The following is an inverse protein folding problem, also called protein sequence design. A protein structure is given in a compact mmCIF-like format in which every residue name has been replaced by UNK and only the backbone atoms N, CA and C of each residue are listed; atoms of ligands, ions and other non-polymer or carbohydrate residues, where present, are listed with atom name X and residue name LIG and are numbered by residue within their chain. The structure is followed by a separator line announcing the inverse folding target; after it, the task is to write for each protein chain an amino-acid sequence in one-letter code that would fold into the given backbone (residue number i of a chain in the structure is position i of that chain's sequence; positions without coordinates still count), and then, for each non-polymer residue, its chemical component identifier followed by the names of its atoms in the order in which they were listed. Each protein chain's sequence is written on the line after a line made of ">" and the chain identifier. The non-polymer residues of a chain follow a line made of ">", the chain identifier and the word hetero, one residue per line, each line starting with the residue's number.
data_IF_399966817083
#
_entry.id   IF_399966817083
#
_cell.length_a   1.000
_cell.length_b   1.000
_cell.length_c   1.000
_cell.angle_alpha   90.00
_cell.angle_beta   90.00
_cell.angle_gamma   90.00
#
_symmetry.space_group_name_H-M   'P 1'
#
loop_
_entity.id
_entity.type
_entity.pdbx_description
1 polymer ?
#
# COMPACT_ATOMS: atom_id res chain seq x y z
N UNK A 1 -20.37 -2.25 9.75
CA UNK A 1 -20.00 -0.75 9.41
C UNK A 1 -18.38 -1.17 7.86
N UNK A 2 -17.14 -1.95 8.81
CA UNK A 2 -15.93 -2.06 7.65
C UNK A 2 -16.29 -3.46 6.51
N UNK A 3 -17.46 -3.86 6.61
CA UNK A 3 -17.83 -5.12 6.31
C UNK A 3 -18.36 -4.62 5.03
N UNK A 4 -19.20 -3.59 5.24
CA UNK A 4 -20.02 -2.67 4.38
C UNK A 4 -19.41 -1.91 3.59
N UNK A 5 -18.22 -1.54 4.05
CA UNK A 5 -17.30 -0.58 3.73
C UNK A 5 -16.43 -0.97 2.29
N UNK A 6 -16.52 -2.33 2.90
CA UNK A 6 -15.44 -3.16 1.80
C UNK A 6 -16.53 -3.65 0.52
N UNK A 7 -17.49 -3.76 1.09
CA UNK A 7 -18.68 -4.27 -0.37
C UNK A 7 -18.76 -3.34 -1.27
N UNK A 8 -18.89 -1.86 -0.60
CA UNK A 8 -18.88 -0.70 -0.96
C UNK A 8 -18.04 -0.19 -2.05
N UNK A 9 -17.00 -0.51 -1.53
CA UNK A 9 -15.36 0.25 -2.23
C UNK A 9 -15.59 0.15 -3.67
N UNK A 10 -15.78 -1.36 -4.25
CA UNK A 10 -16.03 -1.15 -5.44
C UNK A 10 -16.79 -0.79 -6.19
N UNK A 11 -18.01 -0.73 -5.90
CA UNK A 11 -19.45 0.32 -6.48
C UNK A 11 -19.00 1.49 -6.37
N UNK A 12 -18.54 2.07 -5.20
CA UNK A 12 -17.63 3.32 -4.88
C UNK A 12 -16.70 3.80 -5.77
N UNK A 13 -15.93 3.08 -6.42
CA UNK A 13 -14.53 3.46 -7.29
C UNK A 13 -15.13 4.00 -8.44
N UNK A 14 -15.85 2.65 -8.94
CA UNK A 14 -16.56 2.74 -10.11
C UNK A 14 -17.91 3.95 -10.68
N UNK A 15 -18.32 4.60 -9.53
CA UNK A 15 -18.97 5.68 -9.71
C UNK A 15 -18.21 6.77 -9.53
N UNK A 16 -17.21 7.03 -8.40
CA UNK A 16 -16.48 8.10 -8.67
C UNK A 16 -15.68 7.83 -9.96
N UNK A 17 -14.92 6.97 -10.36
CA UNK A 17 -14.42 7.12 -11.76
C UNK A 17 -15.29 7.77 -13.50
N UNK A 18 -16.70 7.26 -12.87
CA UNK A 18 -17.37 7.07 -13.94
C UNK A 18 -17.76 9.23 -13.91
N UNK A 19 -18.13 9.76 -12.53
CA UNK A 19 -18.63 10.95 -12.48
C UNK A 19 -17.17 11.84 -12.94
N UNK A 20 -16.37 11.79 -12.74
CA UNK A 20 -14.55 12.57 -13.11
C UNK A 20 -14.90 11.97 -14.59
N UNK A 21 -14.62 11.05 -15.58
CA UNK A 21 -14.58 10.97 -17.04
C UNK A 21 -15.78 11.33 -17.07
N UNK A 22 -17.33 12.10 -16.85
CA UNK A 22 -18.31 12.68 -17.13
C UNK A 22 -17.69 13.63 -17.54
N UNK A 23 -17.02 14.66 -16.75
CA UNK A 23 -16.10 16.12 -16.16
C UNK A 23 -15.23 15.57 -17.66
N UNK A 24 -14.10 14.95 -17.41
CA UNK A 24 -13.12 15.48 -18.64
C UNK A 24 -14.06 15.07 -19.85
N UNK A 25 -14.72 14.25 -20.47
CA UNK A 25 -15.16 14.48 -21.28
C UNK A 25 -16.04 15.98 -22.35
N UNK A 26 -16.07 16.67 -20.92
CA UNK A 26 -17.02 18.46 -20.85
C UNK A 26 -15.62 19.40 -20.92
N UNK A 27 -14.54 18.77 -19.89
CA UNK A 27 -13.39 19.75 -19.62
C UNK A 27 -12.07 18.92 -19.40
N UNK A 28 -11.23 18.85 -20.07
CA UNK A 28 -9.80 18.28 -19.84
C UNK A 28 -9.30 18.81 -18.07
N UNK A 29 -9.56 19.70 -17.73
CA UNK A 29 -8.84 20.19 -16.30
C UNK A 29 -9.44 19.11 -15.26
N UNK A 30 -10.56 18.47 -15.39
CA UNK A 30 -11.06 17.30 -14.43
C UNK A 30 -10.09 16.53 -14.78
N UNK A 31 -9.40 15.66 -15.22
CA UNK A 31 -8.67 14.75 -15.32
C UNK A 31 -7.66 15.08 -13.32
N UNK A 32 -7.61 15.89 -13.41
CA UNK A 32 -7.02 16.45 -11.81
C UNK A 32 -7.78 16.42 -10.56
N UNK A 33 -9.06 16.07 -11.14
CA UNK A 33 -9.47 15.05 -9.79
C UNK A 33 -9.68 13.93 -9.79
N UNK A 34 -8.68 13.24 -11.01
CA UNK A 34 -8.04 11.72 -10.62
C UNK A 34 -7.48 11.58 -9.00
N UNK A 35 -6.54 12.37 -9.15
CA UNK A 35 -5.26 12.82 -7.63
C UNK A 35 -6.26 12.81 -6.48
N UNK A 36 -7.34 13.00 -6.35
CA UNK A 36 -7.75 13.61 -4.79
C UNK A 36 -8.67 11.91 -4.88
N UNK A 37 -9.28 11.54 -6.15
CA UNK A 37 -9.93 10.31 -5.94
C UNK A 37 -9.16 8.89 -5.53
N UNK A 38 -8.26 8.88 -6.14
CA UNK A 38 -7.50 7.53 -5.86
C UNK A 38 -6.80 7.82 -4.62
N UNK A 39 -6.19 9.09 -3.89
CA UNK A 39 -5.81 8.95 -2.88
C UNK A 39 -6.97 8.78 -1.97
N UNK A 40 -8.59 9.20 -1.79
CA UNK A 40 -9.57 8.74 -0.61
C UNK A 40 -9.43 7.23 -1.29
N UNK A 41 -9.76 6.32 -2.20
CA UNK A 41 -9.71 5.19 -2.25
C UNK A 41 -8.66 4.25 -1.89
N UNK A 42 -7.48 4.67 -2.11
CA UNK A 42 -6.06 4.55 -1.37
C UNK A 42 -6.63 4.82 -0.08
N UNK A 43 -6.69 5.46 0.89
CA UNK A 43 -6.69 5.78 2.62
C UNK A 43 -8.05 5.01 2.53
N UNK A 44 -9.04 4.62 1.92
CA UNK A 44 -10.51 3.86 2.62
C UNK A 44 -9.62 2.12 2.69
N UNK A 45 -8.94 1.80 1.57
CA UNK A 45 -8.29 0.58 1.08
C UNK A 45 -7.36 0.05 2.49
N UNK A 46 -6.52 0.78 3.17
CA UNK A 46 -5.60 1.01 3.97
C UNK A 46 -5.95 0.93 5.57
N UNK A 47 -7.11 1.94 5.56
CA UNK A 47 -7.79 1.99 6.80
C UNK A 47 -8.72 0.80 7.13
N UNK A 48 -9.57 0.16 6.01
CA UNK A 48 -10.21 -1.18 6.26
C UNK A 48 -8.90 -1.98 6.59
N UNK A 49 -8.37 -2.64 6.02
CA UNK A 49 -7.28 -3.52 6.04
C UNK A 49 -6.45 -3.57 7.37
N UNK A 50 -6.04 -2.42 7.61
CA UNK A 50 -5.15 -1.77 9.55
C UNK A 50 -6.61 -1.86 10.20
N UNK A 51 -7.79 -1.94 10.42
CA UNK A 51 -8.83 -2.12 10.86
C UNK A 51 -8.65 -3.57 11.23
N UNK A 52 -9.41 -4.55 10.31
CA UNK A 52 -9.27 -5.63 10.31
C UNK A 52 -8.14 -6.42 11.41
N UNK A 53 -6.73 -5.80 10.90
CA UNK A 53 -5.21 -6.52 11.50
C UNK A 53 -5.79 -6.15 12.65
N UNK A 54 -5.69 -4.93 13.39
CA UNK A 54 -5.79 -4.44 14.67
C UNK A 54 -7.03 -5.24 15.55
N UNK A 55 -8.32 -5.15 15.08
CA UNK A 55 -9.58 -5.45 15.66
C UNK A 55 -9.83 -7.21 15.27
N UNK A 56 -9.31 -7.80 14.33
CA UNK A 56 -10.04 -8.94 13.93
C UNK A 56 -8.38 -9.65 13.58
N UNK A 57 -7.44 -9.46 13.18
CA UNK A 57 -6.39 -10.34 13.39
C UNK A 57 -5.95 -11.46 14.32
N UNK A 58 -5.63 -12.28 13.80
CA UNK A 58 -4.55 -13.45 14.81
C UNK A 58 -2.98 -13.26 14.59
N UNK A 59 -2.53 -13.66 15.79
CA UNK A 59 -1.41 -13.69 16.11
C UNK A 59 -0.76 -14.42 15.88
N UNK A 60 0.35 -14.34 14.92
CA UNK A 60 1.36 -16.09 15.04
C UNK A 60 2.50 -15.81 14.81
N UNK A 61 3.55 -16.68 14.70
CA UNK A 61 5.24 -16.18 14.42
C UNK A 61 5.27 -17.27 12.82
N UNK A 62 5.64 -16.27 12.15
CA UNK A 62 6.13 -16.38 11.27
C UNK A 62 7.26 -16.78 10.84
N UNK A 63 8.01 -17.37 9.76
CA UNK A 63 9.56 -17.42 9.58
C UNK A 63 9.76 -17.07 8.67
N UNK A 64 10.88 -16.47 7.98
CA UNK A 64 11.57 -16.22 7.26
C UNK A 64 11.96 -17.37 6.10
N UNK A 65 11.61 -17.31 5.02
CA UNK A 65 12.00 -18.19 4.00
C UNK A 65 12.93 -17.90 2.90
N UNK A 66 12.50 -16.42 2.45
CA UNK A 66 13.64 -15.50 1.53
C UNK A 66 13.63 -14.35 2.57
N UNK A 67 15.14 -13.86 1.70
CA UNK A 67 15.76 -12.46 2.07
C UNK A 67 16.26 -12.25 0.70
N UNK A 68 16.16 -11.43 -0.35
CA UNK A 68 16.99 -10.57 -1.03
C UNK A 68 16.69 -8.80 -0.88
N UNK A 69 17.79 -8.70 -0.44
CA UNK A 69 18.07 -7.22 -0.52
C UNK A 69 19.54 -6.43 -1.81
N UNK A 70 19.00 -6.44 -3.10
CA UNK A 70 19.82 -5.76 -3.75
C UNK A 70 20.16 -4.55 -3.57
N UNK A 71 21.45 -3.34 -2.97
CA UNK A 71 21.41 -2.57 -3.66
C UNK A 71 22.18 -3.01 -5.19
N UNK A 72 22.35 -2.64 -6.20
CA UNK A 72 22.84 -3.01 -7.18
C UNK A 72 23.69 -1.90 -7.49
N UNK A 73 25.01 -1.90 -7.19
CA UNK A 73 26.20 -1.56 -7.53
C UNK A 73 26.54 -2.63 -9.05
N UNK A 74 25.43 -2.07 -9.98
CA UNK A 74 26.11 -2.81 -11.52
C UNK A 74 27.08 -2.15 -12.04
N UNK A 75 28.45 -2.50 -11.62
CA UNK A 75 29.98 -2.20 -12.26
C UNK A 75 29.35 -1.85 -14.26
N UNK A 76 28.87 -3.11 -14.42
CA UNK A 76 28.89 -2.61 -16.31
C UNK A 76 27.22 -1.92 -16.44
N UNK A 77 26.72 -0.94 -15.73
CA UNK A 77 26.00 -0.56 -16.04
C UNK A 77 26.20 1.12 -16.56
N UNK A 78 26.23 1.96 -17.72
CA UNK A 78 26.55 2.79 -17.94
C UNK A 78 26.18 3.93 -17.47
N UNK A 79 27.00 4.52 -16.30
CA UNK A 79 26.68 5.89 -15.70
C UNK A 79 25.33 7.10 -15.95
N UNK A 80 24.18 6.72 -16.51
CA UNK A 80 23.35 7.87 -16.84
C UNK A 80 22.25 7.59 -16.25
N UNK A 81 22.09 6.65 -15.12
CA UNK A 81 20.37 6.31 -14.99
C UNK A 81 20.37 5.76 -13.51
N UNK A 82 21.63 5.95 -12.23
CA UNK A 82 21.61 5.85 -10.82
C UNK A 82 20.06 6.37 -10.32
N UNK A 83 19.52 5.28 -10.77
CA UNK A 83 18.15 5.88 -9.31
C UNK A 83 18.19 3.82 -8.73
N UNK A 84 18.67 4.67 -7.71
CA UNK A 84 18.54 3.34 -6.44
C UNK A 84 17.49 2.74 -6.11
N UNK A 85 17.01 2.03 -7.01
CA UNK A 85 15.80 0.77 -7.00
C UNK A 85 16.48 -0.02 -6.12
N UNK A 86 15.86 0.17 -4.61
CA UNK A 86 16.68 -1.01 -3.82
C UNK A 86 15.28 -1.64 -3.70
N UNK A 87 15.84 -3.12 -4.14
CA UNK A 87 14.50 -4.01 -4.36
C UNK A 87 14.97 -5.26 -3.23
N UNK A 88 13.93 -4.82 -1.91
CA UNK A 88 14.24 -5.66 -1.02
C UNK A 88 12.56 -7.00 -1.23
N UNK A 89 12.98 -8.46 -1.28
CA UNK A 89 12.03 -8.88 -1.21
C UNK A 89 12.45 -10.04 0.18
N UNK A 90 11.30 -9.51 0.85
CA UNK A 90 11.07 -10.39 2.40
C UNK A 90 9.75 -11.80 1.93
N UNK A 91 10.04 -12.90 1.56
CA UNK A 91 8.97 -13.78 1.66
C UNK A 91 8.92 -14.41 3.41
N UNK A 92 8.00 -14.54 4.07
CA UNK A 92 8.06 -15.31 5.19
C UNK A 92 6.87 -16.19 5.04
N UNK A 93 6.74 -17.51 5.65
CA UNK A 93 6.49 -18.87 6.11
C UNK A 93 5.08 -19.16 7.16
N UNK A 94 4.07 -18.76 7.71
CA UNK A 94 3.44 -19.51 8.44
C UNK A 94 2.36 -20.12 8.68
N UNK A 95 1.82 -21.01 9.37
CA UNK A 95 0.96 -22.23 9.38
C UNK A 95 -0.06 -21.22 10.28
N UNK A 96 -1.62 -21.23 9.72
CA UNK A 96 -2.67 -20.69 10.22
C UNK A 96 -3.37 -21.59 11.53
N UNK A 97 -4.16 -21.39 11.85
CA UNK A 97 -4.54 -22.23 12.90
C UNK A 97 -5.65 -23.12 12.33
N UNK A 98 -5.93 -23.38 11.51
CA UNK A 98 -6.21 -24.10 10.36
C UNK A 98 -5.86 -25.29 9.78
N UNK A 99 -4.34 -25.05 10.31
CA UNK A 99 -2.97 -26.32 9.47
C UNK A 99 -2.61 -25.86 7.90
N UNK A 100 -2.62 -24.20 7.40
CA UNK A 100 -2.76 -24.22 6.04
C UNK A 100 -1.70 -23.72 6.24
N UNK A 101 -0.96 -23.76 5.64
CA UNK A 101 0.47 -23.54 5.34
C UNK A 101 0.66 -21.72 4.41
N UNK A 102 1.19 -20.62 4.63
CA UNK A 102 0.92 -19.56 3.76
C UNK A 102 2.38 -19.10 3.79
N UNK A 103 2.85 -18.72 2.46
CA UNK A 103 3.77 -17.99 1.80
C UNK A 103 3.45 -16.58 1.09
N UNK A 104 4.04 -15.58 1.97
CA UNK A 104 3.62 -14.09 0.97
C UNK A 104 4.91 -13.58 2.13
N UNK A 105 4.92 -11.81 1.38
CA UNK A 105 5.43 -11.29 1.75
C UNK A 105 4.40 -9.81 2.96
N UNK A 106 5.24 -9.63 3.73
CA UNK A 106 3.99 -9.30 4.70
C UNK A 106 4.19 -7.47 4.45
N UNK A 107 2.94 -6.82 4.57
CA UNK A 107 2.86 -5.50 4.50
C UNK A 107 3.44 -4.91 4.79
N UNK A 108 4.08 -4.77 5.77
CA UNK A 108 5.28 -3.67 6.51
C UNK A 108 6.17 -4.81 7.52
N UNK A 109 7.42 -4.93 7.56
CA UNK A 109 7.95 -5.21 8.43
C UNK A 109 9.40 -4.62 9.04
N UNK A 110 10.06 -4.87 10.02
CA UNK A 110 11.09 -3.97 10.76
C UNK A 110 12.07 -5.25 10.32
N UNK A 111 13.51 -5.64 9.57
CA UNK A 111 14.03 -6.39 10.11
C UNK A 111 15.34 -5.47 10.89
N UNK A 112 16.11 -5.98 11.61
CA UNK A 112 17.09 -5.15 11.91
C UNK A 112 18.67 -5.51 11.37
N UNK A 113 18.40 -5.03 10.24
CA UNK A 113 19.74 -4.76 8.54
C UNK A 113 20.59 -3.99 9.58
N UNK A 114 22.05 -4.13 9.39
CA UNK A 114 22.66 -3.31 9.44
C UNK A 114 23.15 -2.49 8.69
N UNK A 115 23.21 -1.06 9.85
CA UNK A 115 23.32 0.11 8.83
C UNK A 115 24.19 0.79 8.34
N UNK A 116 24.55 1.10 7.49
CA UNK A 116 25.72 1.69 7.02
C UNK A 116 25.78 3.13 6.33
N UNK A 117 26.90 4.02 7.07
CA UNK A 117 27.11 5.38 6.90
C UNK A 117 27.94 5.46 5.56
N UNK A 118 28.26 6.70 5.35
CA UNK A 118 28.79 7.04 3.75
C UNK A 118 30.43 6.55 4.22
N UNK A 119 30.69 6.92 5.29
CA UNK A 119 32.42 6.46 5.69
C UNK A 119 32.62 4.84 5.67
N UNK A 120 32.00 4.13 5.93
CA UNK A 120 31.96 2.47 6.19
C UNK A 120 31.97 1.96 4.70
N UNK A 121 32.38 2.78 3.67
CA UNK A 121 32.74 2.41 2.32
C UNK A 121 34.63 2.33 1.89
N UNK A 122 34.90 3.05 2.74
CA UNK A 122 36.43 2.48 2.73
C UNK A 122 37.20 1.22 2.58
N UNK A 123 38.45 1.24 1.59
CA UNK A 123 39.18 0.61 2.00
C UNK A 123 40.16 0.72 2.59
N UNK A 124 40.64 -0.77 3.56
CA UNK A 124 39.89 -2.29 3.39
C UNK A 124 38.56 -1.57 3.93
N UNK A 125 37.81 -2.90 3.26
CA UNK A 125 36.40 -2.63 3.79
C UNK A 125 35.97 -2.87 5.59
N UNK A 126 35.57 -2.17 6.50
CA UNK A 126 35.29 -2.34 7.70
C UNK A 126 34.12 -3.51 8.40
N UNK A 127 34.66 -3.64 9.29
CA UNK A 127 33.46 -4.68 10.07
C UNK A 127 32.13 -4.43 9.78
N UNK A 128 31.73 -3.63 9.89
CA UNK A 128 30.41 -2.50 9.66
C UNK A 128 29.64 -3.33 8.06
N UNK A 129 30.45 -2.81 7.05
CA UNK A 129 30.46 -3.44 5.70
C UNK A 129 29.97 -4.65 5.18
N UNK A 130 31.27 -5.59 5.98
CA UNK A 130 30.90 -6.93 6.31
C UNK A 130 29.90 -7.54 6.67
N UNK A 131 29.64 -7.31 7.83
CA UNK A 131 28.53 -7.57 8.02
C UNK A 131 26.72 -7.48 7.38
N UNK A 132 27.07 -6.10 6.93
CA UNK A 132 25.94 -5.95 5.88
C UNK A 132 26.09 -7.10 4.74
N UNK A 133 27.04 -6.71 4.20
CA UNK A 133 27.04 -7.75 2.41
C UNK A 133 26.64 -9.58 3.33
N UNK A 134 26.93 -9.88 4.41
CA UNK A 134 26.67 -11.31 4.94
C UNK A 134 25.11 -11.47 5.28
N UNK A 135 24.73 -10.00 5.53
CA UNK A 135 23.42 -10.71 6.34
C UNK A 135 22.42 -11.24 5.62
N UNK A 136 21.86 -12.29 6.48
CA UNK A 136 20.79 -12.93 6.11
C UNK A 136 19.76 -13.46 7.38
N UNK A 137 18.96 -12.79 7.40
CA UNK A 137 18.10 -13.41 7.89
C UNK A 137 16.80 -14.68 7.81
N UNK A 138 17.41 -15.41 7.01
CA UNK A 138 16.79 -16.40 6.29
C UNK A 138 16.75 -17.31 7.85
N UNK A 139 15.50 -18.16 8.33
CA UNK A 139 15.36 -18.96 9.15
C UNK A 139 14.80 -18.04 10.79
N UNK A 140 14.73 -16.64 10.98
CA UNK A 140 14.07 -16.04 11.61
C UNK A 140 12.95 -16.12 11.90
N UNK A 141 12.82 -16.05 13.39
CA UNK A 141 11.24 -16.11 13.32
C UNK A 141 10.63 -14.34 13.76
N UNK A 142 9.45 -14.31 13.28
CA UNK A 142 8.74 -12.92 13.66
C UNK A 142 7.25 -13.03 14.19
N UNK A 143 6.74 -12.46 15.04
CA UNK A 143 5.34 -12.35 15.40
C UNK A 143 4.71 -11.48 14.62
N UNK A 144 4.00 -11.98 13.83
CA UNK A 144 2.58 -11.36 12.77
C UNK A 144 1.37 -11.21 12.94
N UNK A 145 0.49 -10.26 12.72
CA UNK A 145 -0.52 -10.70 12.75
C UNK A 145 -1.29 -10.78 11.23
N UNK A 146 -2.12 -11.70 10.99
CA UNK A 146 -2.95 -11.91 9.89
C UNK A 146 -4.31 -11.96 9.75
N UNK A 147 -5.19 -11.26 8.78
CA UNK A 147 -6.29 -11.56 8.67
C UNK A 147 -7.17 -12.93 8.26
N UNK A 148 -7.61 -13.48 9.73
CA UNK A 148 -8.19 -14.87 9.44
C UNK A 148 -8.63 -15.02 8.03
N UNK A 149 -9.74 -14.74 7.80
CA UNK A 149 -10.12 -14.76 6.33
C UNK A 149 -9.51 -14.73 4.82
N UNK A 150 -8.22 -13.68 4.78
CA UNK A 150 -7.66 -13.28 3.95
C UNK A 150 -6.39 -13.81 4.36
N UNK A 151 -5.64 -14.77 4.43
CA UNK A 151 -3.74 -15.01 5.39
C UNK A 151 -2.78 -14.30 4.68
N UNK A 152 -3.26 -14.48 3.31
CA UNK A 152 -2.09 -13.74 2.64
C UNK A 152 -1.92 -12.40 3.06
N UNK A 153 -3.02 -11.77 3.39
CA UNK A 153 -2.59 -10.22 4.53
C UNK A 153 -2.43 -10.28 5.63
N UNK A 154 -0.76 -9.89 5.81
CA UNK A 154 -0.17 -10.20 7.02
C UNK A 154 0.43 -8.96 7.09
N UNK A 155 1.33 -8.60 8.70
CA UNK A 155 1.81 -7.37 9.00
C UNK A 155 2.99 -7.79 10.33
N UNK A 156 3.82 -7.31 10.01
CA UNK A 156 4.27 -8.07 11.39
C UNK A 156 3.49 -6.73 12.86
N UNK A 157 3.57 -7.18 13.93
CA UNK A 157 2.77 -7.00 14.79
C UNK A 157 3.05 -5.94 15.23
N UNK A 158 4.30 -4.97 15.43
CA UNK A 158 4.95 -4.04 16.13
C UNK A 158 4.32 -2.89 14.63
N UNK A 159 4.15 -3.09 13.79
CA UNK A 159 3.64 -2.33 12.35
C UNK A 159 1.92 -1.57 12.67
N UNK A 160 1.73 -2.32 13.62
CA UNK A 160 -0.06 -1.88 14.12
C UNK A 160 -0.15 -1.21 14.53
N UNK A 161 -0.11 0.02 13.84
CA UNK A 161 0.02 1.39 14.38
C UNK A 161 -0.93 2.30 14.98
N UNK A 162 -1.00 2.86 15.71
CA UNK A 162 -2.76 3.65 16.59
C UNK A 162 -3.19 4.47 15.40
N UNK A 163 -2.68 4.95 14.48
CA UNK A 163 -2.85 5.95 13.35
C UNK A 163 -4.55 5.71 12.73
N UNK A 164 -5.45 5.11 13.42
CA UNK A 164 -6.33 4.76 12.47
C UNK A 164 -7.53 5.92 12.44
N UNK A 165 -7.51 6.67 13.30
CA UNK A 165 -7.96 7.86 13.49
C UNK A 165 -7.49 8.99 12.51
N UNK A 166 -6.05 8.68 12.47
CA UNK A 166 -5.59 9.61 11.38
C UNK A 166 -6.09 9.35 9.83
N UNK A 167 -6.19 8.44 9.55
CA UNK A 167 -6.76 7.47 8.20
C UNK A 167 -8.34 8.18 8.42
N UNK A 168 -9.06 7.97 9.00
CA UNK A 168 -10.56 8.15 9.42
C UNK A 168 -10.70 10.06 9.01
N UNK A 169 -9.64 11.03 9.60
CA UNK A 169 -9.80 11.97 9.73
C UNK A 169 -9.86 13.00 7.96
N UNK A 170 -8.86 12.10 7.41
CA UNK A 170 -8.56 12.74 5.92
C UNK A 170 -9.32 11.65 5.20
N UNK A 171 -9.75 10.97 5.50
CA UNK A 171 -10.80 10.24 4.40
C UNK A 171 -11.95 11.19 4.58
N UNK A 172 -12.39 11.81 5.87
CA UNK A 172 -13.51 12.67 5.79
C UNK A 172 -12.98 13.98 4.80
N UNK A 173 -12.40 14.85 5.03
CA UNK A 173 -11.48 16.21 5.03
C UNK A 173 -11.77 15.28 3.06
N UNK A 174 -11.06 14.75 2.47
CA UNK A 174 -10.76 14.05 0.89
C UNK A 174 -12.36 13.81 0.74
N UNK A 175 -13.17 13.12 1.19
CA UNK A 175 -14.77 13.28 0.92
C UNK A 175 -15.48 14.22 0.72
N UNK A 176 -15.20 15.16 1.56
CA UNK A 176 -15.98 16.95 1.90
C UNK A 176 -15.42 17.65 -0.02
N UNK A 177 -14.37 17.37 -0.20
CA UNK A 177 -13.54 18.02 -1.09
C UNK A 177 -14.18 17.54 -2.89
N UNK A 178 -14.36 16.40 -2.71
CA UNK A 178 -14.76 15.20 -3.80
C UNK A 178 -16.62 15.38 -3.94
N UNK A 179 -17.12 15.49 -2.85
CA UNK A 179 -18.38 15.33 -2.74
C UNK A 179 -18.74 16.94 -3.54
N UNK A 180 -18.07 18.36 -2.79
CA UNK A 180 -18.55 19.14 -3.57
C UNK A 180 -18.03 19.46 -5.04
N UNK A 181 -17.16 18.73 -5.66
CA UNK A 181 -16.50 18.97 -6.85
C UNK A 181 -17.68 18.36 -7.79
N UNK A 182 -18.01 16.74 -7.17
CA UNK A 182 -19.36 15.96 -7.75
C UNK A 182 -20.29 16.59 -8.15
N UNK A 183 -21.02 17.35 -7.11
CA UNK A 183 -22.13 17.86 -7.08
C UNK A 183 -21.63 19.18 -8.15
N UNK A 184 -20.66 19.93 -8.15
CA UNK A 184 -20.58 21.04 -9.02
C UNK A 184 -20.44 20.40 -10.82
N UNK A 185 -19.59 19.77 -11.05
CA UNK A 185 -19.36 18.20 -12.33
C UNK A 185 -21.48 18.16 -12.37
N UNK A 186 -22.02 17.54 -11.58
CA UNK A 186 -23.80 17.23 -11.55
C UNK A 186 -24.44 18.33 -12.19
N UNK A 187 -24.21 19.56 -11.89
CA UNK A 187 -25.03 20.37 -11.50
C UNK A 187 -24.67 21.53 -13.40
N UNK A 188 -23.11 21.77 -13.44
CA UNK A 188 -22.63 22.16 -14.44
C UNK A 188 -22.96 21.12 -15.88
N UNK A 189 -22.92 19.72 -15.61
CA UNK A 189 -22.29 19.26 -16.84
C UNK A 189 -24.16 18.65 -17.06
N UNK A 190 -25.48 18.77 -16.39
CA UNK A 190 -26.24 18.06 -16.25
C UNK A 190 -26.51 16.87 -17.34
N UNK A 191 -26.01 15.95 -17.02
CA UNK A 191 -26.28 13.99 -17.24
C UNK A 191 -27.46 14.30 -18.25
N UNK A 192 -28.54 14.61 -18.09
CA UNK A 192 -29.92 14.74 -19.22
C UNK A 192 -29.96 15.67 -19.98
N UNK A 193 -28.91 16.85 -19.94
CA UNK A 193 -28.85 17.73 -21.08
C UNK A 193 -27.79 17.05 -21.85
N UNK A 194 -26.71 16.58 -21.70
CA UNK A 194 -25.59 15.63 -22.56
C UNK A 194 -26.29 14.78 -23.09
N UNK A 195 -26.92 13.72 -21.91
CA UNK A 195 -27.83 12.15 -23.15
C UNK A 195 -29.16 12.83 -24.17
N UNK A 196 -29.10 13.80 -23.88
CA UNK A 196 -30.45 14.59 -24.41
C UNK A 196 -29.97 14.90 -25.97
N UNK A 197 -28.30 15.42 -26.06
CA UNK A 197 -27.99 15.82 -27.15
C UNK A 197 -27.07 15.04 -27.95
N UNK A 198 -27.22 13.67 -27.38
CA UNK A 198 -26.49 12.63 -27.85
C UNK A 198 -27.68 11.67 -28.35
N UNK A 199 -28.76 11.74 -28.57
CA UNK A 199 -30.50 11.44 -29.32
C UNK A 199 -31.32 12.48 -29.99
N UNK A 200 -31.10 13.33 -30.32
CA UNK A 200 -31.03 14.17 -30.76
C UNK A 200 -30.22 14.73 -32.26
#
# INVERSE_FOLDING_TARGET
>A
MVKQLEKMFYPLTVFMVFIVLIGVMNNMMFLLLFIPVFLLLGFIKKYTISYRLTYKGVTTKAKIIKYESYLNFDEDLATSRRGDVKKEVLIMEFTTKNNKVIKGQPLKYDINVPELEDKDFEYPYNEKFIAFRDFNPVGQEYEIIYDKKRPTVFTFKEFLGKHLNVYLNLIFILSAIIIAAFIYIIIEYSIVGTIASLFN
#
